data_IF_120585154719
#
_entry.id   IF_120585154719
#
_cell.length_a   1.000
_cell.length_b   1.000
_cell.length_c   1.000
_cell.angle_alpha   90.00
_cell.angle_beta   90.00
_cell.angle_gamma   90.00
#
_symmetry.space_group_name_H-M   'P 1'
#
loop_
_entity.id
_entity.type
_entity.pdbx_description
1 polymer ?
#
# COMPACT_ATOMS: atom_id res chain seq x y z
N UNK A 1 39.41 -33.18 -4.86
CA UNK A 1 38.11 -32.74 -4.81
C UNK A 1 38.04 -31.05 -4.40
N UNK A 2 37.65 -30.15 -5.35
CA UNK A 2 38.20 -29.14 -5.41
C UNK A 2 37.14 -28.62 -4.51
N UNK A 3 37.00 -27.82 -3.68
CA UNK A 3 36.25 -26.88 -2.67
C UNK A 3 35.56 -26.07 -4.37
N UNK A 4 34.52 -25.35 -4.22
CA UNK A 4 33.57 -24.27 -4.93
C UNK A 4 34.27 -23.39 -4.69
N UNK A 5 34.71 -22.43 -5.60
CA UNK A 5 34.78 -21.00 -5.00
C UNK A 5 33.77 -20.18 -5.20
N UNK A 6 33.56 -19.58 -3.77
CA UNK A 6 32.51 -18.67 -3.71
C UNK A 6 31.88 -17.75 -4.66
N UNK A 7 30.87 -17.24 -5.07
CA UNK A 7 30.29 -16.66 -5.82
C UNK A 7 30.86 -15.11 -5.64
N UNK A 8 31.85 -14.27 -6.13
CA UNK A 8 31.99 -12.78 -5.61
C UNK A 8 30.35 -11.77 -6.12
N UNK A 9 29.13 -12.29 -6.55
CA UNK A 9 28.03 -11.92 -6.52
C UNK A 9 27.54 -11.45 -5.35
N UNK A 10 27.85 -12.62 -4.35
CA UNK A 10 27.19 -12.78 -3.19
C UNK A 10 27.71 -11.99 -1.84
N UNK A 11 28.20 -10.17 -2.46
CA UNK A 11 28.44 -9.74 -1.45
C UNK A 11 27.17 -8.94 -0.57
N UNK A 12 26.44 -9.03 1.08
CA UNK A 12 26.05 -8.99 1.50
C UNK A 12 25.96 -7.33 1.40
N UNK A 13 24.87 -6.77 0.88
CA UNK A 13 24.57 -5.45 0.47
C UNK A 13 24.27 -4.79 1.86
N UNK A 14 24.93 -4.57 2.67
CA UNK A 14 24.46 -4.25 4.03
C UNK A 14 23.79 -2.66 3.89
N UNK A 15 23.12 -2.05 4.17
CA UNK A 15 22.81 -1.05 3.61
C UNK A 15 21.33 -0.61 2.78
N UNK A 16 20.27 0.61 3.08
CA UNK A 16 19.00 0.16 2.90
C UNK A 16 19.57 0.56 1.30
N UNK A 17 18.64 -0.27 0.36
CA UNK A 17 18.41 0.57 -1.63
C UNK A 17 18.19 1.63 -1.73
N UNK A 18 18.68 2.04 -2.64
CA UNK A 18 18.60 4.10 -3.05
C UNK A 18 17.13 4.39 -3.54
N UNK A 19 16.46 4.19 -2.81
CA UNK A 19 14.61 4.91 -3.39
C UNK A 19 14.34 6.18 -3.70
N UNK A 20 13.95 6.79 -4.59
CA UNK A 20 13.02 7.73 -5.12
C UNK A 20 12.11 8.10 -3.78
N UNK A 21 12.42 9.80 -2.86
CA UNK A 21 11.07 10.59 -2.55
C UNK A 21 10.33 10.74 -3.40
N UNK A 22 10.69 11.57 -4.43
CA UNK A 22 9.83 12.23 -5.21
C UNK A 22 8.36 11.84 -5.30
N UNK A 23 7.41 12.08 -5.64
CA UNK A 23 6.44 12.15 -6.05
C UNK A 23 6.20 11.52 -7.39
N UNK A 24 5.33 10.89 -7.45
CA UNK A 24 4.69 10.13 -9.14
C UNK A 24 4.44 11.49 -10.33
N UNK A 25 5.21 11.03 -11.19
CA UNK A 25 4.93 12.53 -12.37
C UNK A 25 3.23 11.96 -12.60
N UNK A 26 2.85 13.13 -13.08
CA UNK A 26 1.33 13.43 -13.71
C UNK A 26 1.08 11.60 -14.78
N UNK A 27 1.84 11.55 -15.48
CA UNK A 27 1.54 11.11 -16.66
C UNK A 27 1.64 9.46 -15.88
N UNK A 28 2.55 9.46 -15.05
CA UNK A 28 2.42 7.79 -14.16
C UNK A 28 1.13 7.64 -13.14
N UNK A 29 0.42 8.87 -13.05
CA UNK A 29 -0.68 8.79 -11.83
C UNK A 29 -1.82 8.41 -12.92
N UNK A 30 -1.65 9.23 -14.05
CA UNK A 30 -3.02 8.65 -15.37
C UNK A 30 -2.50 7.09 -15.91
N UNK A 31 -1.00 6.69 -15.59
CA UNK A 31 -0.90 5.26 -16.36
C UNK A 31 -1.25 4.58 -14.82
N UNK A 32 -1.39 4.63 -13.72
CA UNK A 32 -1.83 3.73 -13.32
C UNK A 32 -3.22 3.80 -12.95
N UNK A 33 -4.07 5.09 -13.05
CA UNK A 33 -5.36 5.01 -12.98
C UNK A 33 -6.33 4.06 -13.47
N UNK A 34 -5.62 3.19 -14.46
CA UNK A 34 -6.35 2.42 -15.30
C UNK A 34 -5.96 0.96 -15.06
N UNK A 35 -4.90 1.20 -14.32
CA UNK A 35 -4.62 -0.38 -13.98
C UNK A 35 -5.39 -1.19 -13.74
N UNK A 36 -5.98 -2.67 -13.41
CA UNK A 36 -7.17 -3.33 -13.33
C UNK A 36 -6.47 -3.69 -11.64
N UNK A 37 -7.30 -3.63 -10.63
CA UNK A 37 -7.30 -4.32 -9.56
C UNK A 37 -8.26 -5.50 -9.20
N UNK A 38 -7.84 -6.40 -8.37
CA UNK A 38 -8.88 -7.98 -7.85
C UNK A 38 -9.00 -7.63 -6.70
N UNK A 39 -10.40 -7.16 -6.62
CA UNK A 39 -10.58 -7.77 -4.77
C UNK A 39 -10.47 -9.27 -4.15
N UNK A 40 -11.54 -9.70 -3.48
CA UNK A 40 -11.09 -11.18 -2.68
C UNK A 40 -11.81 -12.15 -3.72
N UNK A 41 -13.00 -11.40 -4.38
CA UNK A 41 -13.90 -12.43 -5.34
C UNK A 41 -13.13 -12.43 -6.43
N UNK A 42 -12.10 -11.88 -6.82
CA UNK A 42 -11.47 -11.97 -8.26
C UNK A 42 -11.83 -11.16 -9.15
N UNK A 43 -13.12 -10.00 -8.44
CA UNK A 43 -13.28 -9.08 -9.52
C UNK A 43 -12.59 -7.79 -9.74
N UNK A 44 -12.98 -7.30 -11.03
CA UNK A 44 -11.47 -6.48 -11.35
C UNK A 44 -12.28 -5.35 -11.61
N UNK A 45 -11.66 -4.04 -11.22
CA UNK A 45 -11.97 -2.68 -10.99
C UNK A 45 -10.65 -1.68 -11.33
N UNK A 46 -10.73 -1.13 -11.96
CA UNK A 46 -9.49 0.45 -12.27
C UNK A 46 -9.12 0.81 -11.15
N UNK A 47 -7.89 1.07 -10.95
CA UNK A 47 -7.28 1.63 -9.71
C UNK A 47 -7.96 2.84 -9.28
N UNK A 48 -7.75 3.64 -9.92
CA UNK A 48 -9.02 4.65 -9.55
C UNK A 48 -9.70 5.31 -9.01
N UNK A 49 -10.61 3.86 -8.72
CA UNK A 49 -11.78 3.74 -8.35
C UNK A 49 -11.59 3.40 -7.01
N UNK A 50 -10.51 3.32 -6.25
CA UNK A 50 -10.39 3.41 -4.97
C UNK A 50 -9.85 4.73 -4.10
N UNK A 51 -10.26 6.18 -4.96
CA UNK A 51 -9.28 7.29 -4.59
C UNK A 51 -10.47 8.60 -5.60
N UNK A 52 -11.39 7.85 -6.27
CA UNK A 52 -11.93 8.38 -7.28
C UNK A 52 -13.62 8.82 -6.94
N UNK A 53 -14.47 9.80 -7.33
CA UNK A 53 -15.82 9.64 -6.93
C UNK A 53 -16.75 9.96 -7.95
N UNK A 54 -17.60 9.76 -8.37
CA UNK A 54 -18.66 10.14 -9.13
C UNK A 54 -19.15 10.96 -9.24
N UNK A 55 -18.97 11.81 -7.82
CA UNK A 55 -19.25 13.20 -8.04
C UNK A 55 -17.87 13.97 -7.50
N UNK A 56 -17.82 14.75 -8.90
CA UNK A 56 -16.80 15.64 -8.99
C UNK A 56 -16.22 16.35 -8.24
N UNK A 57 -16.97 16.92 -7.39
CA UNK A 57 -16.58 18.18 -6.05
C UNK A 57 -16.21 17.67 -4.53
N UNK A 58 -16.74 16.19 -5.04
CA UNK A 58 -16.15 15.69 -3.34
C UNK A 58 -15.07 15.96 -3.30
N UNK A 59 -14.24 16.34 -2.25
CA UNK A 59 -13.23 15.99 -1.64
C UNK A 59 -12.45 14.82 -0.76
N UNK A 60 -11.68 14.57 -1.31
CA UNK A 60 -11.48 12.52 -0.93
C UNK A 60 -9.95 12.69 -0.90
N UNK A 61 -9.60 11.87 0.48
CA UNK A 61 -8.42 11.56 0.69
C UNK A 61 -7.63 9.99 0.85
N UNK A 62 -7.39 9.11 0.09
CA UNK A 62 -7.23 7.90 0.56
C UNK A 62 -5.70 7.44 0.65
N UNK A 63 -5.16 7.01 1.38
CA UNK A 63 -4.30 6.40 1.78
C UNK A 63 -4.01 4.77 1.20
N UNK A 64 -3.05 4.67 0.61
CA UNK A 64 -3.12 3.21 -0.36
C UNK A 64 -1.47 2.79 0.09
N UNK A 65 -2.16 1.51 1.02
CA UNK A 65 -0.80 0.89 1.28
C UNK A 65 -0.35 -0.40 0.52
N UNK A 66 0.62 -0.34 0.23
CA UNK A 66 1.59 -1.84 -0.64
C UNK A 66 2.04 -2.53 0.13
N UNK A 67 1.73 -3.73 0.21
CA UNK A 67 2.40 -4.77 1.27
C UNK A 67 3.29 -5.45 0.03
N UNK A 68 4.28 -6.27 0.73
CA UNK A 68 5.27 -7.01 -0.35
C UNK A 68 4.60 -8.25 -1.03
N UNK A 69 3.97 -9.05 -0.35
CA UNK A 69 3.34 -10.12 -0.67
C UNK A 69 2.20 -10.73 0.59
N UNK A 70 1.59 -11.60 0.47
CA UNK A 70 0.74 -12.32 1.37
C UNK A 70 1.31 -12.82 2.69
N UNK A 71 2.21 -13.79 2.59
CA UNK A 71 2.92 -14.38 3.52
C UNK A 71 4.32 -14.00 4.07
N UNK A 72 4.31 -12.38 3.59
CA UNK A 72 5.38 -11.57 4.52
C UNK A 72 4.95 -11.14 5.60
N UNK A 73 5.87 -11.72 6.37
CA UNK A 73 5.70 -12.01 8.20
C UNK A 73 5.88 -10.22 8.65
N UNK A 74 6.85 -9.65 8.24
CA UNK A 74 6.81 -8.48 8.21
C UNK A 74 5.70 -7.11 8.33
N UNK A 75 5.23 -7.81 7.10
CA UNK A 75 4.01 -6.59 6.57
C UNK A 75 2.68 -7.55 7.03
N UNK A 76 3.00 -8.18 7.64
CA UNK A 76 1.64 -9.24 8.45
C UNK A 76 1.63 -8.61 10.08
N UNK A 77 2.66 -8.41 10.55
CA UNK A 77 2.71 -7.28 11.84
C UNK A 77 2.65 -6.39 11.77
N UNK A 78 3.21 -5.44 10.45
CA UNK A 78 2.65 -4.31 9.98
C UNK A 78 1.67 -3.85 10.29
N UNK A 79 0.49 -4.61 9.39
CA UNK A 79 -0.48 -4.51 9.07
C UNK A 79 -2.02 -5.00 10.97
N UNK A 80 -1.34 -5.21 11.62
CA UNK A 80 -1.59 -6.50 12.90
C UNK A 80 -1.51 -4.34 13.67
N UNK A 81 -0.11 -4.45 13.77
CA UNK A 81 0.01 -3.18 14.86
C UNK A 81 -0.66 -1.93 14.01
N UNK A 82 -0.88 -1.31 12.74
CA UNK A 82 -1.64 -0.57 12.24
C UNK A 82 -2.86 -0.64 12.24
N UNK A 83 -3.66 -1.57 12.52
CA UNK A 83 -5.30 -1.78 12.28
C UNK A 83 -5.55 -1.49 13.87
N UNK A 84 -4.45 -2.11 14.90
CA UNK A 84 -4.87 -1.74 16.11
C UNK A 84 -5.02 -0.43 16.69
N UNK A 85 -3.99 0.23 16.39
CA UNK A 85 -3.86 1.58 16.23
C UNK A 85 -4.50 3.07 15.73
N UNK A 86 -5.21 2.16 14.06
CA UNK A 86 -6.14 3.37 13.62
C UNK A 86 -7.60 2.93 14.17
N UNK A 87 -8.25 4.30 13.64
CA UNK A 87 -9.73 4.19 13.96
C UNK A 87 -10.56 3.03 12.98
N UNK A 88 -11.51 2.91 13.15
CA UNK A 88 -11.88 1.81 12.42
C UNK A 88 -12.39 2.87 11.15
N UNK A 89 -12.85 2.14 9.92
CA UNK A 89 -12.68 2.98 8.76
C UNK A 89 -13.36 4.43 8.87
N UNK A 90 -14.97 3.77 8.97
CA UNK A 90 -15.85 4.77 9.56
C UNK A 90 -15.42 6.02 10.87
N UNK A 91 -14.43 5.95 11.24
CA UNK A 91 -14.55 6.97 12.32
C UNK A 91 -13.00 7.54 11.86
N UNK A 92 -11.93 7.37 10.47
CA UNK A 92 -11.69 8.23 9.87
C UNK A 92 -12.19 10.06 9.68
N UNK A 93 -11.00 10.75 9.27
CA UNK A 93 -11.25 11.90 9.33
C UNK A 93 -12.20 12.08 7.94
N UNK A 94 -13.17 12.96 8.02
CA UNK A 94 -14.32 12.94 7.14
C UNK A 94 -13.56 13.01 5.34
N UNK A 95 -13.87 12.64 4.23
CA UNK A 95 -13.16 12.28 2.99
C UNK A 95 -12.02 11.58 2.97
N UNK A 96 -11.93 11.04 4.00
CA UNK A 96 -10.44 10.22 4.30
C UNK A 96 -10.80 8.65 4.67
N UNK A 97 -9.77 7.59 3.27
CA UNK A 97 -10.24 6.64 3.77
C UNK A 97 -8.33 5.64 3.36
N UNK A 98 -8.56 4.42 3.54
CA UNK A 98 -7.11 3.32 3.50
C UNK A 98 -7.90 2.34 3.05
N UNK A 99 -6.94 1.91 2.02
CA UNK A 99 -6.70 0.50 1.53
C UNK A 99 -5.32 -0.17 1.43
N UNK A 100 -5.32 -1.56 1.06
CA UNK A 100 -4.23 -2.14 1.22
C UNK A 100 -3.82 -2.74 0.22
N UNK A 101 -2.76 -2.87 -1.12
CA UNK A 101 -2.91 -3.68 -2.17
C UNK A 101 -1.96 -4.67 -2.31
N UNK A 102 -1.96 -5.75 -2.35
CA UNK A 102 -0.69 -7.20 -2.31
C UNK A 102 -0.33 -7.08 -3.83
N UNK A 103 0.74 -8.02 -4.00
CA UNK A 103 0.91 -8.76 -5.58
C UNK A 103 0.51 -10.73 -5.32
N UNK A 104 -0.03 -10.34 -4.40
CA UNK A 104 -0.49 -12.32 -4.67
C UNK A 104 -2.10 -12.42 -5.25
N UNK A 105 -2.21 -13.33 -5.33
CA UNK A 105 -3.46 -14.08 -5.99
C UNK A 105 -4.54 -13.22 -4.82
N UNK A 106 -6.05 -13.51 -5.42
CA UNK A 106 -7.10 -12.67 -4.81
C UNK A 106 -7.52 -13.63 -3.59
N UNK A 107 -7.25 -15.15 -4.40
CA UNK A 107 -7.95 -16.10 -3.25
C UNK A 107 -7.23 -16.02 -1.72
N UNK A 108 -6.06 -15.56 -1.31
CA UNK A 108 -5.48 -15.67 -0.48
C UNK A 108 -5.92 -14.46 0.74
N UNK A 109 -6.81 -13.41 -0.16
CA UNK A 109 -7.08 -11.98 1.01
C UNK A 109 -8.00 -12.20 1.68
N UNK A 110 -8.59 -12.79 1.72
CA UNK A 110 -9.37 -13.17 3.26
C UNK A 110 -8.52 -13.87 3.94
N UNK A 111 -8.03 -14.95 3.98
CA UNK A 111 -6.96 -15.62 5.19
C UNK A 111 -5.90 -14.36 5.54
N UNK A 112 -5.35 -13.62 4.39
CA UNK A 112 -4.30 -12.44 4.71
C UNK A 112 -5.15 -11.19 5.66
N UNK A 113 -6.61 -11.32 4.99
CA UNK A 113 -7.23 -10.05 6.35
C UNK A 113 -7.42 -11.03 7.81
N UNK A 114 -7.80 -11.93 8.01
CA UNK A 114 -8.06 -12.99 9.25
C UNK A 114 -6.84 -12.96 9.89
N UNK A 115 -5.71 -12.98 9.15
CA UNK A 115 -4.50 -12.99 9.52
C UNK A 115 -3.84 -12.40 10.46
N UNK A 116 -4.28 -10.95 10.04
CA UNK A 116 -3.61 -9.38 10.06
C UNK A 116 -4.96 -9.04 11.11
N UNK A 117 -6.12 -8.94 11.29
CA UNK A 117 -7.24 -8.59 11.28
C UNK A 117 -7.31 -7.15 11.26
N UNK A 118 -7.12 -7.28 9.81
CA UNK A 118 -7.24 -5.92 8.62
C UNK A 118 -8.20 -5.56 8.99
N UNK A 119 -8.65 -4.03 9.34
CA UNK A 119 -10.30 -3.75 9.21
C UNK A 119 -10.59 -3.01 7.96
N UNK A 120 -9.32 -2.54 7.18
CA UNK A 120 -9.51 -1.98 5.37
C UNK A 120 -9.03 -2.96 4.53
N UNK A 121 -10.25 -2.53 3.34
CA UNK A 121 -10.64 -3.09 2.34
C UNK A 121 -9.54 -3.59 1.46
N UNK A 122 -9.12 -4.76 1.05
CA UNK A 122 -7.75 -5.55 0.64
C UNK A 122 -8.05 -5.78 -1.11
N UNK A 123 -6.99 -5.13 -1.37
CA UNK A 123 -7.04 -5.80 -3.17
C UNK A 123 -5.47 -5.93 -3.59
N UNK A 124 -5.58 -6.76 -4.71
CA UNK A 124 -4.57 -7.09 -5.49
C UNK A 124 -4.06 -7.04 -6.76
N UNK A 125 -3.01 -6.55 -7.14
CA UNK A 125 -2.26 -6.32 -8.49
C UNK A 125 -1.07 -7.29 -8.45
N UNK A 126 -1.71 -8.24 -8.95
CA UNK A 126 -0.87 -9.82 -9.23
C UNK A 126 0.02 -9.75 -10.15
N UNK A 127 -0.06 -8.77 -11.47
CA UNK A 127 0.23 -7.89 -12.77
C UNK A 127 1.71 -7.25 -12.20
N UNK A 128 1.40 -6.78 -10.72
CA UNK A 128 2.67 -5.67 -9.88
C UNK A 128 3.15 -4.38 -10.97
N UNK A 129 1.90 -4.70 -12.45
CA UNK A 129 1.92 -3.03 -12.50
C UNK A 129 2.20 -1.61 -11.76
N UNK A 130 1.53 -1.67 -10.82
CA UNK A 130 1.07 -0.82 -9.91
C UNK A 130 3.05 -0.50 -9.48
N UNK A 131 3.11 -1.71 -8.83
CA UNK A 131 4.36 -1.33 -7.89
C UNK A 131 5.67 -1.20 -9.04
N UNK A 132 5.49 -1.19 -10.42
CA UNK A 132 6.54 -1.01 -11.35
C UNK A 132 6.36 0.39 -11.85
N UNK A 133 5.20 0.90 -12.14
CA UNK A 133 4.79 2.38 -12.41
C UNK A 133 5.48 3.21 -10.88
N UNK A 134 4.61 2.99 -9.79
CA UNK A 134 5.12 3.58 -8.79
C UNK A 134 6.87 3.43 -8.36
N UNK A 135 7.50 2.59 -8.70
CA UNK A 135 9.18 2.36 -8.78
C UNK A 135 9.57 1.74 -7.57
N UNK A 136 8.20 0.75 -6.81
CA UNK A 136 8.68 -0.21 -5.93
C UNK A 136 9.69 -0.96 -5.98
N UNK A 137 10.73 -1.16 -5.94
CA UNK A 137 12.03 -2.05 -6.09
C UNK A 137 12.02 -3.72 -6.00
N UNK A 138 12.90 -4.44 -6.27
CA UNK A 138 12.44 -5.67 -6.12
C UNK A 138 14.02 -5.99 -5.34
N UNK A 139 13.78 -6.34 -3.81
CA UNK A 139 14.95 -6.66 -2.90
C UNK A 139 14.76 -7.38 -1.54
N UNK A 140 15.35 -8.43 -1.32
CA UNK A 140 15.68 -8.78 0.06
C UNK A 140 16.34 -8.87 1.02
N UNK A 141 16.93 -7.54 0.71
CA UNK A 141 17.46 -6.72 1.72
C UNK A 141 16.52 -6.24 3.16
N UNK A 142 17.38 -6.92 4.52
CA UNK A 142 16.59 -6.41 6.05
C UNK A 142 16.58 -5.00 6.16
N UNK A 143 17.71 -4.31 5.41
CA UNK A 143 17.77 -2.83 5.97
C UNK A 143 18.38 -3.08 7.14
N UNK A 144 18.69 -1.99 7.68
CA UNK A 144 19.87 -1.60 9.03
C UNK A 144 19.11 -1.50 10.50
N UNK A 145 17.92 -1.10 10.36
CA UNK A 145 17.17 -0.44 11.11
C UNK A 145 16.02 -1.78 11.74
N UNK A 146 15.48 -1.85 12.70
CA UNK A 146 14.18 -2.39 13.60
C UNK A 146 13.02 -1.57 13.83
N UNK A 147 12.58 -1.61 12.94
CA UNK A 147 10.83 -1.21 12.57
C UNK A 147 10.31 -1.13 14.04
N UNK A 148 9.84 0.11 15.18
CA UNK A 148 9.13 0.08 16.26
C UNK A 148 7.62 -1.08 16.17
N UNK A 149 7.05 -0.98 14.97
CA UNK A 149 6.23 -2.15 14.84
C UNK A 149 6.59 -3.88 14.71
N UNK A 150 7.49 -3.87 14.53
CA UNK A 150 8.39 -5.43 14.62
C UNK A 150 8.25 -6.30 16.03
N UNK A 151 7.32 -6.55 16.39
CA UNK A 151 7.19 -6.89 17.90
C UNK A 151 8.06 -8.13 17.36
N UNK A 152 8.93 -8.64 18.16
CA UNK A 152 9.50 -9.89 18.29
C UNK A 152 9.03 -11.27 18.89
N UNK A 153 8.11 -11.18 19.54
CA UNK A 153 7.31 -12.31 19.78
C UNK A 153 6.13 -12.74 18.87
N UNK A 154 5.10 -12.31 18.06
CA UNK A 154 4.20 -12.55 17.87
C UNK A 154 4.60 -13.17 15.82
N UNK A 155 5.89 -13.10 15.50
CA UNK A 155 6.00 -13.71 14.32
C UNK A 155 6.30 -15.45 14.35
N UNK A 156 6.53 -15.95 15.27
CA UNK A 156 6.62 -17.40 15.41
C UNK A 156 5.05 -18.07 15.13
N UNK A 157 4.52 -17.58 15.77
CA UNK A 157 2.82 -18.19 16.21
C UNK A 157 2.04 -17.72 14.80
N UNK A 158 2.07 -16.64 14.17
CA UNK A 158 1.43 -16.11 12.97
C UNK A 158 1.63 -16.82 11.75
N UNK A 159 3.38 -16.74 11.88
CA UNK A 159 4.00 -17.51 10.75
C UNK A 159 3.56 -19.23 10.63
N UNK A 160 3.95 -19.80 11.89
CA UNK A 160 3.06 -21.50 12.19
C UNK A 160 1.71 -21.51 11.79
N UNK A 161 0.34 -20.16 12.08
CA UNK A 161 -0.67 -20.63 11.69
C UNK A 161 -0.56 -20.06 10.14
N UNK A 162 -0.35 -19.84 9.47
CA UNK A 162 -0.53 -19.14 8.07
C UNK A 162 0.17 -20.19 7.15
N UNK A 163 1.30 -20.88 7.74
CA UNK A 163 1.99 -22.05 7.06
C UNK A 163 0.79 -23.25 7.42
N UNK A 164 0.22 -23.52 8.42
CA UNK A 164 -0.93 -24.45 8.79
C UNK A 164 -2.22 -24.32 8.09
N UNK A 165 -2.38 -22.83 7.72
CA UNK A 165 -3.88 -22.56 6.91
C UNK A 165 -3.23 -22.66 5.70
N UNK A 166 -2.09 -22.65 5.17
CA UNK A 166 -1.65 -22.94 3.64
C UNK A 166 -1.78 -24.42 3.16
N UNK A 167 -1.19 -25.33 4.38
CA UNK A 167 -1.00 -26.87 4.10
C UNK A 167 -2.12 -27.37 4.26
N UNK A 168 -3.32 -26.50 4.59
CA UNK A 168 -4.70 -27.20 4.65
C UNK A 168 -5.44 -27.10 3.46
N UNK A 169 -4.98 -25.68 2.82
CA UNK A 169 -5.98 -25.00 1.06
C UNK A 169 -5.31 -25.45 0.25
N UNK A 170 -4.34 -26.50 0.02
CA UNK A 170 -3.78 -27.16 -1.39
C UNK A 170 -2.17 -27.24 -1.53
N UNK A 171 -1.73 -28.42 -2.08
CA UNK A 171 -0.55 -28.55 -2.24
C UNK A 171 -0.22 -28.06 -3.26
N UNK A 172 0.46 -25.89 -3.34
CA UNK A 172 0.39 -25.81 -4.23
C UNK A 172 0.16 -24.30 -4.26
N UNK A 173 -0.24 -23.47 -3.09
CA UNK A 173 -0.35 -22.35 -3.09
C UNK A 173 0.79 -21.40 -2.96
N UNK A 174 2.08 -21.75 -2.29
CA UNK A 174 3.09 -21.14 -2.55
C UNK A 174 3.84 -19.46 -3.61
N UNK A 175 3.02 -20.56 -4.65
CA UNK A 175 3.28 -19.54 -5.74
C UNK A 175 2.66 -18.27 -6.00
N UNK A 176 1.55 -18.35 -5.67
CA UNK A 176 0.08 -17.40 -4.89
C UNK A 176 0.73 -16.07 -4.23
N UNK A 177 1.96 -16.05 -3.44
CA UNK A 177 1.73 -15.16 -2.40
C UNK A 177 2.25 -13.92 -2.93
N UNK A 178 2.96 -14.11 -3.86
CA UNK A 178 3.33 -12.92 -4.67
C UNK A 178 4.73 -12.98 -4.83
N UNK A 179 5.38 -12.36 -5.90
CA UNK A 179 7.34 -11.84 -5.71
C UNK A 179 7.49 -11.82 -4.74
N UNK A 180 8.31 -12.93 -4.22
CA UNK A 180 9.43 -12.66 -2.56
C UNK A 180 10.13 -11.54 -2.33
N UNK A 181 10.45 -11.15 -3.51
CA UNK A 181 11.59 -10.24 -3.83
C UNK A 181 10.54 -8.71 -3.73
N UNK A 182 9.59 -8.53 -4.12
CA UNK A 182 8.87 -7.47 -4.33
C UNK A 182 8.90 -6.22 -3.13
N UNK A 183 9.02 -5.63 -2.77
CA UNK A 183 8.50 -4.51 -1.98
C UNK A 183 7.86 -3.51 -2.21
N UNK A 184 7.08 -2.90 -0.86
CA UNK A 184 5.75 -2.21 -0.87
C UNK A 184 6.32 -0.89 -1.10
N UNK A 185 5.13 0.12 -0.23
CA UNK A 185 5.16 1.32 -0.04
C UNK A 185 3.98 1.84 0.25
N UNK A 186 3.53 3.56 0.05
CA UNK A 186 2.84 3.97 0.88
C UNK A 186 2.14 5.31 -0.08
N UNK A 187 1.12 5.15 -0.31
CA UNK A 187 1.04 6.64 -1.32
C UNK A 187 -0.50 7.39 -1.01
N UNK A 188 -0.27 8.20 -0.65
CA UNK A 188 -1.60 9.66 -0.43
C UNK A 188 -1.49 10.22 -1.39
N UNK A 189 -3.39 9.62 -2.08
CA UNK A 189 -4.05 10.23 -2.89
C UNK A 189 -5.06 11.52 -2.72
N UNK A 190 -5.00 12.53 -3.21
CA UNK A 190 -5.96 13.62 -2.87
C UNK A 190 -6.91 13.98 -4.32
N UNK A 191 -7.95 13.99 -3.92
CA UNK A 191 -8.80 14.67 -5.08
C UNK A 191 -9.05 16.45 -4.59
N UNK A 192 -8.81 17.74 -4.92
CA UNK A 192 -9.15 18.59 -4.81
C UNK A 192 -10.76 18.79 -5.53
N UNK A 193 -12.12 19.00 -5.30
CA UNK A 193 -13.40 18.92 -6.25
C UNK A 193 -13.37 20.59 -6.47
N UNK A 194 -11.98 21.13 -6.82
CA UNK A 194 -12.03 22.20 -8.00
C UNK A 194 -11.87 22.21 -9.39
N UNK A 195 -13.19 22.22 -9.95
CA UNK A 195 -13.25 22.06 -11.65
C UNK A 195 -12.69 23.40 -11.74
N UNK A 196 -11.30 23.14 -12.48
CA UNK A 196 -11.24 24.67 -13.02
C UNK A 196 -11.70 25.48 -14.16
N UNK A 197 -12.61 26.30 -13.41
CA UNK A 197 -13.61 27.01 -14.34
C UNK A 197 -12.57 27.89 -14.93
N UNK A 198 -11.84 27.74 -16.28
CA UNK A 198 -11.41 28.57 -17.13
C UNK A 198 -12.25 29.33 -17.92
N UNK A 199 -12.66 30.65 -17.51
CA UNK A 199 -13.05 31.32 -17.99
C UNK A 199 -12.47 31.67 -18.88
N UNK A 200 -12.46 31.02 -19.94
CA UNK A 200 -11.81 32.07 -21.34
C UNK A 200 -12.47 31.45 -22.55
N UNK A 201 -13.51 32.78 -22.78
CA UNK A 201 -14.46 33.05 -24.46
C UNK A 201 -13.13 33.03 -25.25
N UNK A 202 -12.82 32.02 -26.01
CA UNK A 202 -12.52 31.71 -27.03
C UNK A 202 -12.09 30.40 -27.40
N UNK A 203 -12.27 29.64 -29.07
CA UNK A 203 -11.93 29.06 -29.75
C UNK A 203 -11.74 27.26 -29.23
N UNK A 204 -12.98 26.72 -30.39
CA UNK A 204 -12.79 25.22 -30.67
C UNK A 204 -11.73 24.67 -30.24
N UNK A 205 -11.83 24.31 -29.08
CA UNK A 205 -10.80 22.57 -29.19
C UNK A 205 -11.48 21.58 -28.28
N UNK A 206 -11.44 20.18 -28.94
CA UNK A 206 -12.17 19.09 -28.54
C UNK A 206 -11.41 19.10 -27.14
N UNK A 207 -12.73 19.47 -26.05
CA UNK A 207 -12.93 19.04 -24.48
C UNK A 207 -12.24 17.78 -24.42
N UNK A 208 -11.32 16.85 -24.91
CA UNK A 208 -10.91 15.97 -24.02
C UNK A 208 -11.05 16.01 -22.73
N UNK A 209 -12.68 15.84 -21.75
CA UNK A 209 -12.53 15.92 -19.99
C UNK A 209 -11.75 15.24 -19.96
N UNK A 210 -10.42 15.42 -19.68
CA UNK A 210 -8.93 14.96 -18.72
C UNK A 210 -9.59 14.68 -17.47
N UNK A 211 -10.53 13.55 -17.18
CA UNK A 211 -10.20 13.14 -15.79
C UNK A 211 -9.70 12.95 -14.91
N UNK A 212 -9.70 13.93 -14.27
CA UNK A 212 -9.24 13.89 -13.01
C UNK A 212 -8.62 12.80 -12.21
N UNK A 213 -7.54 11.97 -12.43
CA UNK A 213 -6.60 11.09 -11.79
C UNK A 213 -5.97 11.61 -10.63
N UNK A 214 -6.91 12.75 -9.87
CA UNK A 214 -5.83 12.45 -8.88
C UNK A 214 -4.52 13.32 -8.87
N UNK A 215 -4.38 13.39 -7.56
CA UNK A 215 -2.77 13.93 -6.96
C UNK A 215 -2.37 13.15 -5.98
N UNK A 216 -0.92 12.47 -5.95
CA UNK A 216 -0.29 12.27 -5.14
C UNK A 216 0.00 13.02 -4.16
N UNK A 217 0.16 13.41 -2.51
CA UNK A 217 0.58 14.52 -1.83
C UNK A 217 1.53 14.00 -1.31
N UNK A 218 1.30 12.78 -0.88
CA UNK A 218 2.62 12.12 -0.09
C UNK A 218 2.99 10.86 -0.69
N UNK A 219 4.38 10.55 -0.08
CA UNK A 219 4.37 8.72 -1.41
C UNK A 219 5.99 8.46 -0.04
N UNK A 220 5.66 7.11 0.30
CA UNK A 220 6.92 6.69 0.52
C UNK A 220 7.17 4.98 0.09
N UNK A 221 8.44 4.73 -0.16
CA UNK A 221 8.38 3.82 -1.07
C UNK A 221 9.75 3.14 -0.04
N UNK A 222 9.19 1.29 0.19
CA UNK A 222 10.43 0.81 1.19
C UNK A 222 11.66 0.50 0.52
N UNK A 223 12.86 0.95 1.17
CA UNK A 223 14.03 0.36 0.68
C UNK A 223 14.59 -0.72 0.90
N UNK A 224 13.82 -1.31 1.62
CA UNK A 224 14.21 -2.66 1.95
C UNK A 224 12.78 -3.72 2.63
N UNK A 225 13.02 -4.48 2.95
CA UNK A 225 11.78 -5.87 3.18
C UNK A 225 11.24 -5.18 4.86
N UNK A 226 11.75 -4.43 5.22
CA UNK A 226 11.33 -4.05 6.80
C UNK A 226 11.06 -2.44 6.89
N UNK A 227 10.90 -1.58 5.46
CA UNK A 227 10.89 -0.28 5.47
C UNK A 227 9.60 0.45 5.04
N UNK A 228 8.66 0.12 6.23
CA UNK A 228 7.27 0.49 5.98
C UNK A 228 7.30 1.59 6.76
N UNK A 229 6.27 2.68 6.47
CA UNK A 229 6.07 4.31 7.07
C UNK A 229 6.33 3.48 8.87
N UNK A 230 6.48 3.98 9.97
CA UNK A 230 6.26 4.06 11.37
C UNK A 230 4.84 5.08 11.73
N UNK A 231 4.13 3.88 12.34
CA UNK A 231 2.35 4.15 12.60
C UNK A 231 1.87 5.29 12.60
N UNK A 232 3.13 5.66 13.81
CA UNK A 232 2.87 7.43 13.69
C UNK A 232 2.63 8.47 12.99
N UNK A 233 3.67 7.73 11.68
CA UNK A 233 3.93 8.60 10.65
C UNK A 233 2.08 8.43 9.83
N UNK A 234 1.84 7.23 9.88
CA UNK A 234 0.59 6.69 9.14
C UNK A 234 -0.97 7.76 10.09
N UNK A 235 -0.73 7.76 11.42
CA UNK A 235 -1.59 8.76 11.94
C UNK A 235 -1.61 10.25 11.29
N UNK A 236 -0.09 11.13 11.59
CA UNK A 236 -0.10 11.88 11.52
C UNK A 236 -0.77 12.53 9.58
N UNK A 237 -0.63 11.54 8.44
CA UNK A 237 -0.57 11.91 7.56
C UNK A 237 -2.44 11.57 7.92
N UNK A 238 -2.70 11.02 8.19
CA UNK A 238 -4.14 10.35 8.22
C UNK A 238 -4.98 11.64 8.62
N UNK A 239 -4.00 12.27 9.93
CA UNK A 239 -5.12 13.39 10.41
C UNK A 239 -6.13 12.98 11.43
N UNK A 240 -5.28 12.05 12.02
CA UNK A 240 -6.19 11.29 13.47
C UNK A 240 -6.03 11.91 14.90
N UNK A 241 -4.62 12.32 14.71
CA UNK A 241 -4.27 12.88 15.61
C UNK A 241 -4.82 14.69 16.00
N UNK A 242 -4.81 14.73 14.95
CA UNK A 242 -5.68 16.60 14.75
C UNK A 242 -6.90 16.64 15.45
N UNK A 243 -7.61 15.69 15.64
CA UNK A 243 -9.44 15.31 16.53
C UNK A 243 -9.30 15.82 18.00
N UNK A 244 -8.84 15.14 18.64
CA UNK A 244 -8.68 15.01 19.93
C UNK A 244 -8.10 16.52 20.91
N UNK A 245 -7.79 17.81 20.34
CA UNK A 245 -7.58 19.02 20.93
C UNK A 245 -8.83 19.49 20.93
N UNK A 246 -10.39 19.46 20.90
CA UNK A 246 -11.65 20.53 21.14
C UNK A 246 -12.21 19.72 22.14
N UNK A 247 -12.02 19.39 23.05
CA UNK A 247 -13.25 19.92 24.51
C UNK A 247 -12.55 19.48 25.64
N UNK A 248 -12.30 20.61 26.12
CA UNK A 248 -12.21 21.07 27.57
C UNK A 248 -11.89 22.34 27.68
N UNK A 249 -13.35 23.36 27.44
CA UNK A 249 -13.36 24.42 28.21
C UNK A 249 -14.50 24.95 28.34
N UNK A 250 -15.28 24.11 29.70
CA UNK A 250 -16.46 24.60 30.52
C UNK A 250 -16.15 24.89 31.88
N UNK A 251 -16.26 26.46 31.77
CA UNK A 251 -16.89 27.26 32.81
C UNK A 251 -16.96 26.90 34.25
#
# INVERSE_FOLDING_TARGET
MATPKSDPSLTNFSGDVNVSRELPSKEKIEEAAEIPILDSDGKERPFKNLYTSSNAHEKRRVLIIFVRHFFCGNCQEYLRVLSSSLPSPSALPAGTSLAIIGCGGPSLINMYKEATACQYPIYTDPSRRLYKIFEMICTLNLGNRNPQYIRHSLMSGVVQGIVQALKRVYEGDVFKSGDIRQVGGEFLFEITGEVNQASDDNLTKTSDSKNDCGNVTWCHRMANTRDHSEVEVIRRILGVDSSDSGEKETR
#
